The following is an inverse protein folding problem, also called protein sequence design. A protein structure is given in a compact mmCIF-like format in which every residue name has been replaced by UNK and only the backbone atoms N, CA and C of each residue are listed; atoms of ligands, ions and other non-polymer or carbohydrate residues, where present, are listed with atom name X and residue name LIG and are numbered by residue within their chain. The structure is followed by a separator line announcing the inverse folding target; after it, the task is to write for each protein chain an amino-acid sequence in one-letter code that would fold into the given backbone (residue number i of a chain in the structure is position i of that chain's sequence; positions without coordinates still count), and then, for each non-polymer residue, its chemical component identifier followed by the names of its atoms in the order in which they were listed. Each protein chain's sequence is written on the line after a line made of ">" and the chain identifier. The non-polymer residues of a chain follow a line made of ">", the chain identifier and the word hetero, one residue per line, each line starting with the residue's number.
data_IF_733443363659
#
_entry.id   IF_733443363659
#
_cell.length_a   1.000
_cell.length_b   1.000
_cell.length_c   1.000
_cell.angle_alpha   90.00
_cell.angle_beta   90.00
_cell.angle_gamma   90.00
#
_symmetry.space_group_name_H-M   'P 1'
#
loop_
_entity.id
_entity.type
_entity.pdbx_description
1 polymer ?
#
# COMPACT_ATOMS: atom_id res chain seq x y z
N UNK A 1 24.24 -1.53 21.82
CA UNK A 1 23.85 -1.81 21.01
C UNK A 1 23.50 -3.28 20.93
N UNK A 2 21.81 -3.43 20.95
CA UNK A 2 21.69 -4.97 20.92
C UNK A 2 20.75 -5.18 19.88
N UNK A 3 21.35 -5.93 18.72
CA UNK A 3 20.23 -6.44 17.71
C UNK A 3 20.05 -5.72 16.73
N UNK A 4 19.15 -6.63 15.43
CA UNK A 4 19.28 -6.08 14.01
C UNK A 4 17.44 -5.77 13.62
N UNK A 5 16.45 -6.08 14.74
CA UNK A 5 14.94 -6.21 13.90
C UNK A 5 14.06 -5.62 14.92
N UNK A 6 14.50 -4.87 15.35
CA UNK A 6 13.17 -3.65 16.06
C UNK A 6 12.08 -3.57 14.59
N UNK A 7 11.41 -4.59 14.68
CA UNK A 7 9.76 -4.23 13.76
C UNK A 7 9.62 -2.46 13.94
N UNK A 8 9.81 -2.16 12.91
CA UNK A 8 9.27 -0.61 12.88
C UNK A 8 7.92 -0.66 13.78
N UNK A 9 7.77 0.44 14.43
CA UNK A 9 6.75 0.56 15.06
C UNK A 9 5.51 1.03 14.05
N UNK A 10 5.90 1.37 12.77
CA UNK A 10 5.34 2.57 11.76
C UNK A 10 4.63 1.00 10.53
N UNK A 11 4.07 1.54 10.13
CA UNK A 11 3.67 0.76 8.78
C UNK A 11 3.76 1.85 7.74
N UNK A 12 5.09 1.85 7.35
CA UNK A 12 5.43 3.55 6.30
C UNK A 12 4.77 3.45 5.34
N UNK A 13 3.86 2.08 4.88
CA UNK A 13 3.72 1.51 2.91
C UNK A 13 2.63 2.51 3.57
N UNK A 14 2.37 3.52 1.81
CA UNK A 14 1.16 3.84 1.41
C UNK A 14 0.36 2.91 0.75
N UNK A 15 -1.04 2.55 1.00
CA UNK A 15 -2.26 1.95 0.67
C UNK A 15 -3.12 3.01 -0.75
N UNK A 16 -3.08 2.41 -1.43
CA UNK A 16 -3.82 2.69 -3.12
C UNK A 16 -5.16 2.10 -2.64
N UNK A 17 -5.87 2.46 -3.74
CA UNK A 17 -7.77 2.06 -4.01
C UNK A 17 -7.70 2.50 -5.65
N UNK A 18 -8.09 1.43 -6.40
CA UNK A 18 -8.48 1.48 -7.53
C UNK A 18 -9.66 1.77 -7.29
N UNK A 19 -10.22 3.26 -8.37
CA UNK A 19 -11.78 3.62 -8.03
C UNK A 19 -12.44 2.51 -9.34
N UNK A 20 -12.32 1.68 -9.54
CA UNK A 20 -12.59 1.07 -11.14
C UNK A 20 -13.31 -0.32 -10.45
N UNK A 21 -11.94 -0.85 -10.10
CA UNK A 21 -12.35 -1.90 -9.41
C UNK A 21 -12.19 -2.78 -8.05
N UNK A 22 -11.48 -1.69 -7.05
CA UNK A 22 -11.37 -1.59 -5.50
C UNK A 22 -10.44 -2.34 -5.27
N UNK A 23 -9.58 -2.41 -6.21
CA UNK A 23 -8.23 -3.46 -5.76
C UNK A 23 -7.40 -2.08 -4.87
N UNK A 24 -6.67 -2.88 -3.57
CA UNK A 24 -6.25 -2.09 -2.81
C UNK A 24 -4.67 -2.98 -2.97
N UNK A 25 -3.56 -1.67 -2.96
CA UNK A 25 -2.29 -1.93 -3.26
C UNK A 25 -1.34 -1.60 -2.53
N UNK A 26 -0.44 -1.71 -1.58
CA UNK A 26 0.47 -1.31 -0.42
C UNK A 26 2.19 -1.47 -1.28
N UNK A 27 1.95 -0.08 -1.37
CA UNK A 27 3.72 0.84 -2.14
C UNK A 27 4.56 1.41 -0.62
N UNK A 28 5.66 1.66 -1.15
CA UNK A 28 6.85 2.88 -0.53
C UNK A 28 6.34 4.05 -0.57
N UNK A 29 6.81 4.64 0.54
CA UNK A 29 6.42 6.05 0.69
C UNK A 29 6.83 7.17 -0.52
N UNK A 30 7.88 6.27 -1.24
CA UNK A 30 8.79 6.93 -2.37
C UNK A 30 7.00 6.90 -3.87
N UNK A 31 6.31 6.06 -4.03
CA UNK A 31 5.76 6.03 -5.08
C UNK A 31 4.62 6.94 -4.55
N UNK A 32 4.36 8.29 -5.52
CA UNK A 32 3.23 9.45 -5.30
C UNK A 32 2.23 8.96 -6.26
N UNK A 33 2.30 8.10 -7.28
CA UNK A 33 0.79 8.06 -8.08
C UNK A 33 1.30 6.59 -8.56
N UNK A 34 0.11 5.97 -8.83
CA UNK A 34 0.13 4.40 -9.32
C UNK A 34 -1.29 4.28 -10.22
N UNK A 35 -1.13 3.43 -11.50
CA UNK A 35 -2.35 2.51 -12.29
C UNK A 35 -2.52 1.77 -11.57
N UNK A 36 -3.77 1.21 -11.63
CA UNK A 36 -3.97 -0.15 -11.81
C UNK A 36 -3.57 -1.03 -12.62
N UNK A 37 -3.46 -2.18 -12.43
CA UNK A 37 -3.25 -3.50 -14.11
C UNK A 37 -4.77 -3.37 -14.67
N UNK A 38 -5.97 -3.25 -14.07
CA UNK A 38 -7.21 -3.34 -14.81
C UNK A 38 -7.21 -2.45 -15.71
N UNK A 39 -6.73 -1.36 -15.95
CA UNK A 39 -6.50 -0.13 -16.58
C UNK A 39 -5.26 0.04 -17.67
N UNK A 40 -4.59 -1.21 -17.37
CA UNK A 40 -3.38 -1.33 -18.87
C UNK A 40 -3.78 -1.70 -19.74
N UNK A 41 -4.73 -1.72 -20.37
CA UNK A 41 -5.57 -1.86 -21.76
C UNK A 41 -6.24 -0.88 -22.37
N UNK A 42 -6.45 0.24 -21.45
CA UNK A 42 -6.81 1.57 -21.67
C UNK A 42 -6.31 2.64 -22.19
N UNK A 43 -6.29 3.20 -23.06
CA UNK A 43 -5.59 4.21 -23.77
C UNK A 43 -4.91 5.30 -22.52
N UNK A 44 -3.95 5.92 -22.20
CA UNK A 44 -2.94 6.45 -21.24
C UNK A 44 -4.40 7.59 -21.13
N UNK A 45 -4.65 8.51 -21.56
CA UNK A 45 -5.26 9.21 -21.74
C UNK A 45 -7.22 8.94 -20.29
N UNK A 46 -7.40 7.98 -20.70
CA UNK A 46 -8.53 7.39 -20.45
C UNK A 46 -8.14 6.26 -18.51
N UNK A 47 -7.21 6.77 -18.29
CA UNK A 47 -6.74 5.80 -17.12
C UNK A 47 -6.59 6.75 -16.36
N UNK A 48 -7.44 6.37 -15.10
CA UNK A 48 -7.79 6.63 -13.72
C UNK A 48 -6.79 6.34 -12.58
N UNK A 49 -5.64 7.35 -12.36
CA UNK A 49 -4.70 7.18 -11.08
C UNK A 49 -5.55 6.60 -9.89
N UNK A 50 -5.18 5.64 -9.38
CA UNK A 50 -5.76 5.19 -7.80
C UNK A 50 -5.53 6.25 -6.65
N UNK A 51 -6.67 6.01 -5.62
CA UNK A 51 -6.64 7.03 -4.59
C UNK A 51 -5.60 6.30 -3.61
N UNK A 52 -5.04 7.69 -3.21
CA UNK A 52 -4.24 7.06 -1.93
C UNK A 52 -5.38 7.48 -0.42
N UNK A 53 -5.24 5.95 0.09
CA UNK A 53 -6.69 6.03 0.78
C UNK A 53 -5.24 5.59 2.88
N UNK A 54 -4.17 5.37 2.46
CA UNK A 54 -3.19 5.70 3.54
C UNK A 54 -1.79 5.98 3.55
N UNK A 55 -1.56 6.94 4.20
CA UNK A 55 -0.21 7.07 4.12
C UNK A 55 1.27 7.03 4.94
N UNK A 56 0.86 5.84 5.50
CA UNK A 56 1.63 4.97 6.16
C UNK A 56 2.45 5.59 7.76
N UNK A 57 1.43 6.78 8.08
CA UNK A 57 2.21 6.78 9.66
C UNK A 57 0.93 6.29 10.22
N UNK A 58 0.89 5.11 9.78
CA UNK A 58 -0.01 4.08 11.02
C UNK A 58 0.92 3.15 11.96
N UNK A 59 0.67 3.19 13.46
CA UNK A 59 0.93 2.84 14.27
C UNK A 59 0.40 1.18 14.02
N UNK A 60 1.48 0.21 14.16
CA UNK A 60 1.16 -1.06 14.09
C UNK A 60 0.39 -1.19 15.13
N UNK A 61 -0.85 -1.26 15.95
CA UNK A 61 -1.50 -1.54 16.82
C UNK A 61 -0.97 -3.89 17.25
N UNK A 62 -0.39 -4.24 18.20
CA UNK A 62 -0.21 -5.25 18.51
C UNK A 62 -0.78 -6.31 17.99
N UNK A 63 -2.26 -5.77 17.99
CA UNK A 63 -3.75 -6.92 18.18
C UNK A 63 -4.34 -7.53 16.92
N UNK A 64 -3.42 -7.41 15.36
CA UNK A 64 -3.57 -8.20 14.01
C UNK A 64 -3.12 -9.56 14.40
N UNK A 65 -3.61 -10.12 13.73
CA UNK A 65 -2.92 -11.64 14.40
C UNK A 65 -2.24 -11.80 12.50
N UNK A 66 -1.18 -12.20 12.91
CA UNK A 66 0.06 -12.48 11.75
C UNK A 66 -0.02 -13.22 10.73
N UNK A 67 -0.49 -13.14 9.42
CA UNK A 67 -0.40 -14.49 8.66
C UNK A 67 0.67 -15.59 9.07
N UNK A 68 0.41 -16.77 9.56
CA UNK A 68 1.04 -17.78 9.58
C UNK A 68 1.71 -18.17 8.06
N UNK A 69 2.96 -18.04 7.86
CA UNK A 69 3.74 -18.12 6.60
C UNK A 69 4.21 -19.85 6.81
N UNK A 70 3.85 -20.41 6.12
CA UNK A 70 3.49 -22.21 6.06
C UNK A 70 5.53 -21.96 5.12
#
# INVERSE_FOLDING_TARGET
>A
MKGPFERLKYDLRRVWECPVCGRHVRTGGDVTSLFCRCQEKLPPEERRCMKLIANGTRRIDSTEPRPSKD
#
